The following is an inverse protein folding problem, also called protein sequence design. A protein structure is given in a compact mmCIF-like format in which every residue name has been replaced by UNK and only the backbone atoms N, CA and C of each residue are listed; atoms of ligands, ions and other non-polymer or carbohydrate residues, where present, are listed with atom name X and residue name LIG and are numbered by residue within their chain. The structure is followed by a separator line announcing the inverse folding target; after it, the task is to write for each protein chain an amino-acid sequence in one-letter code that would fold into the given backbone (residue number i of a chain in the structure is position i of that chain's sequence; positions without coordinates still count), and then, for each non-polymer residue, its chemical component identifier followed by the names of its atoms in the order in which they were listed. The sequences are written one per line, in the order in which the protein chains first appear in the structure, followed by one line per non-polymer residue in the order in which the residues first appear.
data_IF_548971056919
#
_entry.id   IF_548971056919
#
_cell.length_a   1.000
_cell.length_b   1.000
_cell.length_c   1.000
_cell.angle_alpha   90.00
_cell.angle_beta   90.00
_cell.angle_gamma   90.00
#
_symmetry.space_group_name_H-M   'P 1'
#
loop_
_entity.id
_entity.type
_entity.pdbx_description
1 polymer ?
#
# COMPACT_ATOMS: atom_id res chain seq x y z
N UNK A 1 8.60 7.55 1.64
CA UNK A 1 9.54 7.13 2.97
C UNK A 1 9.91 8.34 3.87
N UNK A 2 11.32 9.29 3.64
CA UNK A 2 11.63 10.23 4.03
C UNK A 2 10.62 10.91 4.54
N UNK A 3 9.54 11.60 3.72
CA UNK A 3 8.41 12.64 4.60
C UNK A 3 7.86 12.22 5.32
N UNK A 4 7.35 11.36 4.76
CA UNK A 4 6.67 10.49 6.30
C UNK A 4 7.05 10.66 7.97
N UNK A 5 8.58 10.25 7.51
CA UNK A 5 8.84 10.19 8.66
C UNK A 5 9.19 11.30 9.11
N UNK A 6 9.84 12.11 8.55
CA UNK A 6 10.10 13.60 9.12
C UNK A 6 8.03 14.11 9.35
N UNK A 7 7.04 13.72 9.30
CA UNK A 7 5.81 14.28 9.30
C UNK A 7 5.86 13.51 10.85
N UNK A 8 5.89 12.50 10.87
CA UNK A 8 5.58 11.79 12.67
C UNK A 8 6.30 12.47 13.45
N UNK A 9 7.72 12.94 13.22
CA UNK A 9 8.21 13.74 14.23
C UNK A 9 7.42 15.09 14.62
N UNK A 10 6.36 15.90 13.62
CA UNK A 10 6.30 16.52 14.04
C UNK A 10 4.56 15.92 14.78
N UNK A 11 3.90 15.19 14.48
CA UNK A 11 3.11 14.92 15.25
C UNK A 11 3.07 13.88 16.53
N UNK A 12 4.15 13.78 16.80
CA UNK A 12 4.77 13.21 17.97
C UNK A 12 3.92 11.32 18.28
N UNK A 13 3.73 11.27 16.87
CA UNK A 13 3.73 9.77 16.43
C UNK A 13 5.27 8.93 16.80
N UNK A 14 4.79 7.34 16.93
CA UNK A 14 6.23 6.34 16.17
C UNK A 14 6.83 6.16 14.64
N UNK A 15 7.43 6.89 14.32
CA UNK A 15 7.74 6.50 12.93
C UNK A 15 7.46 5.22 12.39
N UNK A 16 7.40 3.97 13.30
CA UNK A 16 7.17 3.07 12.70
C UNK A 16 5.81 2.68 12.17
N UNK A 17 4.74 3.32 12.80
CA UNK A 17 3.48 3.60 12.76
C UNK A 17 2.95 3.99 11.31
N UNK A 18 4.11 5.05 10.86
CA UNK A 18 3.41 5.70 9.66
C UNK A 18 4.94 5.09 8.31
N UNK A 19 5.71 4.43 8.96
CA UNK A 19 6.65 3.93 7.95
C UNK A 19 6.46 2.38 7.48
N UNK A 20 5.74 1.80 8.39
CA UNK A 20 5.16 0.65 8.08
C UNK A 20 4.11 0.26 7.17
N UNK A 21 3.08 1.24 7.31
CA UNK A 21 1.52 1.18 6.23
C UNK A 21 2.00 1.66 5.22
N UNK A 22 3.10 2.90 5.42
CA UNK A 22 3.30 3.26 4.06
C UNK A 22 3.87 2.07 2.85
N UNK A 23 4.90 1.82 3.68
CA UNK A 23 5.95 0.84 3.05
C UNK A 23 5.46 -0.51 2.37
N UNK A 24 4.26 -0.73 3.17
CA UNK A 24 2.83 -1.97 2.70
C UNK A 24 1.98 -1.46 1.22
N UNK A 25 1.60 0.18 1.57
CA UNK A 25 1.15 0.82 0.41
C UNK A 25 1.42 1.03 -0.45
N UNK A 26 2.84 1.42 -0.74
CA UNK A 26 3.81 1.86 -1.60
C UNK A 26 4.01 0.44 -2.51
N UNK A 27 4.22 -0.93 -1.86
CA UNK A 27 4.16 -2.09 -2.97
C UNK A 27 2.72 -2.18 -3.51
N UNK A 28 1.83 -2.03 -2.61
CA UNK A 28 0.52 -2.30 -3.52
C UNK A 28 -0.03 -1.34 -5.04
N UNK A 29 1.06 -0.69 -5.11
CA UNK A 29 0.63 0.55 -6.40
C UNK A 29 0.24 -0.60 -8.18
N UNK A 30 -1.05 -1.45 -7.92
CA UNK A 30 -1.69 -2.34 -8.60
C UNK A 30 -2.23 -1.55 -9.82
N UNK A 31 -2.69 -0.17 -9.65
CA UNK A 31 -3.75 0.60 -10.80
C UNK A 31 -2.97 1.02 -11.95
N UNK A 32 -1.92 1.17 -12.21
CA UNK A 32 -1.36 1.46 -13.56
C UNK A 32 0.02 0.50 -13.97
N UNK A 33 -0.79 -0.11 -15.44
CA UNK A 33 0.64 -0.86 -15.75
C UNK A 33 2.23 -1.05 -16.50
N UNK A 34 2.59 0.28 -15.67
CA UNK A 34 3.55 0.65 -15.85
C UNK A 34 4.46 0.26 -13.91
N UNK A 35 3.39 0.44 -13.84
CA UNK A 35 3.59 -0.22 -11.96
C UNK A 35 4.69 -1.38 -11.80
N UNK A 36 4.45 -2.31 -12.25
CA UNK A 36 5.64 -3.78 -12.12
C UNK A 36 5.25 -4.56 -13.91
N UNK A 37 6.20 -4.94 -13.87
CA UNK A 37 6.61 -5.63 -15.09
C UNK A 37 5.55 -7.09 -15.70
N UNK A 38 4.99 -7.87 -14.88
CA UNK A 38 3.76 -8.63 -14.89
C UNK A 38 2.66 -7.95 -15.64
N UNK A 39 2.23 -6.31 -15.00
CA UNK A 39 0.94 -6.17 -15.13
C UNK A 39 1.48 -5.69 -16.62
N UNK A 40 2.46 -4.76 -16.87
CA UNK A 40 3.08 -4.43 -18.39
C UNK A 40 2.81 -5.49 -19.62
N UNK A 41 3.21 -6.89 -19.33
CA UNK A 41 3.04 -7.90 -19.84
C UNK A 41 1.39 -8.45 -20.15
N UNK A 42 1.02 -8.09 -18.84
CA UNK A 42 -0.79 -8.48 -19.16
C UNK A 42 -1.82 -7.97 -20.43
N UNK A 43 -1.28 -6.00 -20.50
CA UNK A 43 -1.77 -5.39 -20.84
C UNK A 43 -1.09 -5.41 -22.45
N UNK A 44 -0.09 -5.75 -22.63
CA UNK A 44 0.54 -6.50 -24.12
C UNK A 44 0.07 -7.23 -24.79
N UNK A 45 -0.35 -7.84 -23.76
CA UNK A 45 -1.02 -9.02 -24.80
C UNK A 45 -2.57 -9.01 -25.50
N UNK A 46 -2.74 -7.86 -25.53
CA UNK A 46 -3.79 -7.26 -26.02
C UNK A 46 -5.15 -7.84 -25.91
N UNK A 47 -5.29 -9.13 -24.65
CA UNK A 47 -6.62 -9.44 -24.19
C UNK A 47 -7.24 -8.36 -22.96
N UNK A 48 -6.36 -7.81 -22.52
CA UNK A 48 -7.08 -6.70 -21.11
C UNK A 48 -6.98 -4.99 -21.74
N UNK A 49 -8.09 -4.97 -21.77
CA UNK A 49 -8.04 -3.24 -22.09
C UNK A 49 -7.46 -2.65 -20.87
N UNK A 50 -7.02 -1.34 -20.82
CA UNK A 50 -7.01 -0.14 -19.81
C UNK A 50 -7.78 -0.22 -18.58
N UNK A 51 -9.05 -0.06 -19.03
CA UNK A 51 -9.79 -0.05 -18.44
C UNK A 51 -10.30 -1.08 -17.40
N UNK A 52 -10.39 -2.26 -17.81
CA UNK A 52 -10.79 -2.95 -16.52
C UNK A 52 -9.27 -3.94 -15.70
N UNK A 53 -8.20 -3.36 -16.15
CA UNK A 53 -6.65 -2.82 -15.40
C UNK A 53 -7.26 -2.08 -13.88
N UNK A 54 -7.58 -0.91 -14.67
CA UNK A 54 -7.90 -0.11 -13.37
C UNK A 54 -9.09 -0.15 -12.69
N UNK A 55 -9.67 -0.80 -13.33
CA UNK A 55 -10.57 -1.41 -12.01
C UNK A 55 -10.64 -2.20 -11.30
N UNK A 56 -9.92 -3.36 -11.79
CA UNK A 56 -9.45 -4.20 -10.96
C UNK A 56 -8.03 -4.13 -10.41
N UNK A 57 -7.24 -2.43 -10.41
CA UNK A 57 -6.26 -2.39 -9.69
C UNK A 57 -6.87 -1.53 -8.45
N UNK A 58 -8.29 -0.76 -8.92
CA UNK A 58 -8.98 -0.31 -7.64
C UNK A 58 -9.38 -1.33 -6.77
N UNK A 59 -9.92 -2.53 -7.01
CA UNK A 59 -10.34 -3.11 -5.66
C UNK A 59 -9.66 -3.92 -5.08
N UNK A 60 -8.08 -3.92 -5.93
CA UNK A 60 -6.82 -4.87 -4.91
C UNK A 60 -6.54 -3.73 -4.49
N UNK A 61 -6.26 -2.34 -4.72
CA UNK A 61 -5.95 -1.51 -3.40
C UNK A 61 -6.86 -0.95 -2.62
N UNK A 62 -8.18 -1.12 -2.52
CA UNK A 62 -9.18 -1.09 -1.50
C UNK A 62 -9.11 -2.28 -0.61
N UNK A 63 -8.80 -3.59 -1.14
CA UNK A 63 -9.00 -4.93 0.27
C UNK A 63 -7.18 -4.71 0.58
N UNK A 64 -6.05 -4.40 -0.30
CA UNK A 64 -4.76 -3.85 0.49
C UNK A 64 -4.90 -2.86 1.45
N UNK A 65 -5.40 -1.79 1.22
CA UNK A 65 -5.60 -0.73 2.28
C UNK A 65 -6.33 -0.79 3.22
N UNK A 66 -7.85 -1.68 3.30
CA UNK A 66 -8.35 -2.55 4.86
C UNK A 66 -7.30 -3.07 5.15
N UNK A 67 -6.82 -4.32 4.65
CA UNK A 67 -6.01 -5.52 4.60
C UNK A 67 -4.53 -4.90 5.74
N UNK A 68 -4.26 -4.36 5.37
CA UNK A 68 -2.48 -3.32 5.58
C UNK A 68 -3.45 -2.58 7.33
N UNK A 69 -4.25 -1.63 7.18
CA UNK A 69 -4.85 -0.84 8.35
C UNK A 69 -5.42 -2.22 9.18
N UNK A 70 -6.26 -3.27 9.25
CA UNK A 70 -6.53 -4.29 9.98
C UNK A 70 -5.26 -4.66 10.64
N UNK A 71 -4.19 -5.04 9.62
CA UNK A 71 -3.18 -5.97 10.27
C UNK A 71 -2.28 -4.84 10.85
N UNK A 72 -1.87 -3.50 10.69
CA UNK A 72 -1.56 -2.87 12.38
C UNK A 72 -2.58 -2.50 12.87
N UNK A 73 -3.94 -2.86 13.01
CA UNK A 73 -4.38 -2.64 14.44
C UNK A 73 -4.29 -3.78 14.97
N UNK A 74 -4.03 -4.99 14.29
CA UNK A 74 -3.83 -6.61 15.22
C UNK A 74 -2.47 -6.68 15.41
N UNK A 75 -1.45 -6.15 14.86
CA UNK A 75 -0.37 -6.24 14.99
C UNK A 75 0.73 -5.34 15.47
N UNK A 76 0.37 -4.25 15.97
CA UNK A 76 0.82 -2.43 16.10
C UNK A 76 0.86 -3.08 17.35
N UNK A 77 0.13 -3.56 18.52
CA UNK A 77 -0.41 -4.02 19.88
C UNK A 77 1.17 -4.82 19.95
N UNK A 78 0.71 -6.46 19.64
CA UNK A 78 1.30 -7.27 20.11
C UNK A 78 2.85 -7.45 19.25
N UNK A 79 3.38 -6.78 18.72
CA UNK A 79 4.38 -7.38 17.73
C UNK A 79 5.33 -6.04 17.88
N UNK A 80 4.96 -4.87 17.85
CA UNK A 80 5.52 -3.75 17.61
C UNK A 80 5.33 -2.84 18.84
N UNK A 81 4.54 -3.32 19.89
CA UNK A 81 4.58 -3.25 21.62
C UNK A 81 4.36 -1.40 21.14
N UNK A 82 3.33 -0.98 20.12
CA UNK A 82 2.95 0.46 20.33
C UNK A 82 1.39 0.72 20.70
N UNK A 83 1.69 1.50 21.75
CA UNK A 83 0.32 1.60 22.86
C UNK A 83 0.01 3.27 21.68
N UNK A 84 -1.37 3.21 21.59
CA UNK A 84 -2.13 4.20 20.92
C UNK A 84 -2.11 5.27 22.21
#
# INVERSE_FOLDING_TARGET
MPILIAASAGLNVDPMLVAIPAALAATSAFMLPVATPPNAIAFGSGYVKMGQMIRAGIWLNIVGAVLITAGMFALAGPVLGVSF
#
